data_IF_225733886817
#
_entry.id   IF_225733886817
#
_cell.length_a   1.000
_cell.length_b   1.000
_cell.length_c   1.000
_cell.angle_alpha   90.00
_cell.angle_beta   90.00
_cell.angle_gamma   90.00
#
_symmetry.space_group_name_H-M   'P 1'
#
loop_
_entity.id
_entity.type
_entity.pdbx_description
1 polymer ?
#
# COMPACT_ATOMS: atom_id res chain seq x y z
N UNK A 1 11.60 -4.66 -0.40
CA UNK A 1 10.35 -4.29 -0.32
C UNK A 1 9.46 -5.14 0.84
N UNK A 2 9.30 -6.36 0.14
CA UNK A 2 8.49 -7.25 1.37
C UNK A 2 8.92 -7.45 2.38
N UNK A 3 10.25 -8.11 2.64
CA UNK A 3 10.78 -8.84 3.78
C UNK A 3 10.92 -7.37 4.94
N UNK A 4 11.15 -6.05 4.44
CA UNK A 4 10.70 -4.85 5.33
C UNK A 4 9.95 -4.48 5.78
N UNK A 5 8.66 -4.98 5.15
CA UNK A 5 7.41 -4.35 5.60
C UNK A 5 6.85 -5.14 6.55
N UNK A 6 6.30 -4.61 7.50
CA UNK A 6 5.09 -5.09 8.56
C UNK A 6 4.18 -5.83 8.25
N UNK A 7 3.32 -5.06 7.20
CA UNK A 7 2.12 -5.61 6.58
C UNK A 7 2.34 -5.57 4.85
N UNK A 8 1.78 -6.40 4.30
CA UNK A 8 1.35 -6.91 2.98
C UNK A 8 0.07 -7.11 2.64
N UNK A 9 -0.63 -6.05 1.64
CA UNK A 9 -2.33 -6.53 1.42
C UNK A 9 -2.37 -6.06 0.33
N UNK A 10 -3.59 -6.54 -0.32
CA UNK A 10 -4.41 -6.53 -1.32
C UNK A 10 -5.35 -5.11 -0.95
N UNK A 11 -5.64 -3.72 -1.74
CA UNK A 11 -6.90 -3.04 -1.21
C UNK A 11 -7.16 -2.03 -2.03
N UNK A 12 -7.75 -1.38 -1.27
CA UNK A 12 -8.62 -0.49 -2.51
C UNK A 12 -8.81 1.19 -1.54
N UNK A 13 -7.88 1.97 -2.25
CA UNK A 13 -8.05 2.93 -2.06
C UNK A 13 -9.75 3.70 -1.87
N UNK A 14 -10.18 4.51 -0.63
CA UNK A 14 -11.77 4.70 -0.09
C UNK A 14 -11.09 6.13 -0.53
N UNK A 15 -10.21 7.26 0.12
CA UNK A 15 -10.27 8.69 0.11
C UNK A 15 -8.79 8.80 0.05
N UNK A 16 -8.34 9.87 -0.27
CA UNK A 16 -6.84 10.44 -0.38
C UNK A 16 -7.18 11.59 0.14
N UNK A 17 -6.88 12.01 1.46
CA UNK A 17 -6.68 13.62 2.13
C UNK A 17 -5.73 14.43 2.14
N UNK A 18 -5.43 15.70 1.60
CA UNK A 18 -4.45 16.20 1.31
C UNK A 18 -3.17 16.56 2.24
N UNK A 19 -2.32 16.72 2.54
CA UNK A 19 -1.12 16.47 3.65
C UNK A 19 -1.71 17.75 4.55
N UNK A 20 -2.24 17.38 6.21
CA UNK A 20 -1.59 18.15 6.56
C UNK A 20 -0.18 19.66 7.15
N UNK A 21 -0.79 20.40 7.11
CA UNK A 21 0.36 21.57 6.84
C UNK A 21 1.12 21.56 8.43
N UNK A 22 0.30 21.01 9.31
CA UNK A 22 0.84 21.22 11.01
C UNK A 22 1.90 19.34 11.29
N UNK A 23 1.77 18.47 10.21
CA UNK A 23 2.88 17.36 11.03
C UNK A 23 3.78 17.76 10.01
N UNK A 24 4.44 18.29 9.53
CA UNK A 24 5.23 18.13 8.34
C UNK A 24 5.38 17.26 7.40
N UNK A 25 4.02 16.66 7.09
CA UNK A 25 3.86 15.35 6.28
C UNK A 25 3.38 16.43 5.14
N UNK A 26 4.29 16.75 4.04
CA UNK A 26 4.17 16.67 2.41
C UNK A 26 3.42 15.74 1.46
N UNK A 27 2.84 15.29 2.00
CA UNK A 27 2.55 13.37 0.96
C UNK A 27 1.03 13.29 1.64
N UNK A 28 0.69 13.09 0.55
CA UNK A 28 -1.11 12.58 0.41
C UNK A 28 -1.11 11.34 1.66
N UNK A 29 -2.53 11.33 2.30
CA UNK A 29 -2.77 10.05 2.85
C UNK A 29 -3.85 9.06 2.54
N UNK A 30 -3.38 8.02 1.38
CA UNK A 30 -4.59 7.55 1.43
C UNK A 30 -5.24 6.59 2.41
N UNK A 31 -6.54 6.83 2.64
CA UNK A 31 -7.45 5.90 3.09
C UNK A 31 -7.50 4.45 2.69
N UNK A 32 -7.36 3.41 3.26
CA UNK A 32 -7.76 2.02 2.59
C UNK A 32 -8.24 1.06 2.86
N UNK A 33 -9.26 0.30 2.34
CA UNK A 33 -10.32 -0.93 2.85
C UNK A 33 -9.13 -2.17 2.28
N UNK A 34 -8.99 -3.11 3.22
CA UNK A 34 -7.99 -4.49 3.41
C UNK A 34 -9.05 -5.30 2.27
N UNK A 35 -9.06 -5.80 1.16
CA UNK A 35 -9.58 -7.05 0.53
C UNK A 35 -9.02 -8.63 1.13
N UNK A 36 -7.77 -8.25 0.75
CA UNK A 36 -6.78 -9.51 0.99
C UNK A 36 -5.45 -9.47 1.86
N UNK A 37 -5.15 -9.94 2.83
CA UNK A 37 -3.63 -9.96 3.47
C UNK A 37 -2.65 -10.68 3.03
N UNK A 38 -1.69 -10.88 2.80
CA UNK A 38 -0.31 -11.56 2.19
C UNK A 38 1.01 -11.69 3.74
N UNK A 39 0.69 -10.57 4.39
CA UNK A 39 1.73 -10.18 5.62
C UNK A 39 1.62 -9.26 6.55
N UNK A 40 1.15 -10.14 7.49
CA UNK A 40 0.57 -9.66 9.16
C UNK A 40 -0.77 -9.23 8.47
N UNK A 41 -1.72 -9.01 9.92
CA UNK A 41 -2.79 -8.06 9.88
C UNK A 41 -2.99 -7.00 9.52
N UNK A 42 -3.38 -6.50 8.57
CA UNK A 42 -3.78 -4.82 8.73
C UNK A 42 -5.46 -4.54 8.05
N UNK A 43 -5.93 -3.97 9.41
CA UNK A 43 -7.46 -4.05 9.07
C UNK A 43 -7.85 -2.93 8.30
N UNK A 44 -7.18 -2.04 7.50
CA UNK A 44 -7.46 -1.02 6.44
C UNK A 44 -7.79 1.09 7.77
N UNK A 45 -7.71 1.46 7.18
CA UNK A 45 -7.75 3.09 7.64
C UNK A 45 -6.86 3.74 6.58
N UNK A 46 -6.33 4.77 7.40
CA UNK A 46 -5.03 5.64 7.02
C UNK A 46 -3.74 5.11 7.00
N UNK A 47 -3.16 5.25 5.96
CA UNK A 47 -1.78 5.13 5.47
C UNK A 47 -1.00 6.33 5.14
N UNK A 48 0.12 6.53 5.66
CA UNK A 48 1.06 7.75 5.78
C UNK A 48 1.99 7.14 3.77
N UNK A 49 1.35 8.72 3.42
CA UNK A 49 2.08 8.46 1.86
C UNK A 49 3.70 8.13 1.90
N UNK A 50 3.90 7.30 0.72
CA UNK A 50 5.44 6.55 0.10
C UNK A 50 6.43 8.00 0.44
N UNK A 51 7.57 7.53 0.31
CA UNK A 51 9.01 8.21 -0.43
C UNK A 51 8.83 9.00 -1.77
N UNK A 52 8.36 8.22 -2.56
CA UNK A 52 8.06 8.43 -3.80
C UNK A 52 6.65 9.01 -4.41
N UNK A 53 6.17 8.92 -3.33
CA UNK A 53 4.62 9.92 -3.89
C UNK A 53 3.35 8.49 -4.05
N UNK A 54 2.50 8.62 -3.43
CA UNK A 54 1.37 7.50 -3.81
C UNK A 54 0.84 8.39 -4.87
N UNK A 55 0.90 8.37 -6.19
CA UNK A 55 0.52 8.36 -7.09
C UNK A 55 -1.12 7.45 -7.32
N UNK A 56 -1.86 6.97 -6.47
CA UNK A 56 -3.04 6.23 -6.35
C UNK A 56 -3.71 7.03 -5.68
N UNK A 57 -5.23 6.52 -6.64
CA UNK A 57 -5.91 8.04 -6.49
C UNK A 57 -7.24 7.26 -5.75
N UNK A 58 -8.22 8.17 -5.57
CA UNK A 58 -9.51 6.95 -4.93
C UNK A 58 -10.25 6.54 -5.82
N UNK A 59 -10.26 4.80 -5.28
CA UNK A 59 -11.16 4.39 -5.75
C UNK A 59 -10.21 2.85 -6.87
N UNK A 60 -9.05 3.53 -6.84
CA UNK A 60 -8.03 2.59 -7.39
C UNK A 60 -7.66 1.01 -6.24
N UNK A 61 -7.45 -0.04 -6.37
CA UNK A 61 -6.91 -1.24 -6.08
C UNK A 61 -5.29 -1.60 -6.06
N UNK A 62 -4.71 -1.68 -5.35
CA UNK A 62 -2.95 -1.60 -5.63
C UNK A 62 -3.44 -2.94 -4.41
N UNK A 63 -1.48 -3.27 -4.40
CA UNK A 63 -0.57 -4.08 -3.49
C UNK A 63 -0.04 -2.94 -2.59
N UNK A 64 0.13 -2.98 -0.84
CA UNK A 64 0.44 -1.96 -0.46
C UNK A 64 1.78 -2.87 0.52
N UNK A 65 1.97 -2.37 0.46
CA UNK A 65 3.81 -2.55 1.25
C UNK A 65 3.92 -1.90 2.19
N UNK A 66 3.48 -1.90 3.79
CA UNK A 66 3.33 -1.13 5.06
C UNK A 66 3.96 -1.18 6.06
N UNK A 67 5.07 -0.30 6.69
CA UNK A 67 5.46 -1.06 8.17
C UNK A 67 4.76 -0.78 9.39
N UNK A 68 5.24 -0.92 10.46
CA UNK A 68 4.56 -1.02 11.59
C UNK A 68 4.29 0.48 11.86
N UNK A 69 4.27 1.54 11.54
CA UNK A 69 3.48 2.69 11.81
C UNK A 69 2.66 3.57 10.39
N UNK A 70 2.08 1.98 9.81
CA UNK A 70 1.30 2.50 8.45
C UNK A 70 2.09 3.33 7.71
N UNK A 71 3.05 3.27 7.57
CA UNK A 71 3.53 3.94 6.64
C UNK A 71 3.74 2.76 5.16
N UNK A 72 3.47 3.56 4.00
CA UNK A 72 3.91 2.81 2.75
C UNK A 72 5.70 2.76 2.55
N UNK A 73 6.03 1.98 2.01
CA UNK A 73 7.49 1.72 1.95
C UNK A 73 8.07 1.90 0.56
N UNK A 74 6.83 1.38 -0.27
CA UNK A 74 7.94 1.43 -1.83
C UNK A 74 6.46 2.13 -2.68
N UNK A 75 6.45 2.58 -3.87
CA UNK A 75 5.72 3.13 -4.70
C UNK A 75 4.57 1.76 -4.50
N UNK A 76 3.03 1.84 -4.08
CA UNK A 76 2.27 1.00 -4.28
C UNK A 76 1.96 0.67 -5.74
N UNK A 77 2.01 -0.44 -6.15
CA UNK A 77 1.19 -1.01 -7.56
C UNK A 77 0.25 -1.35 -7.53
N UNK A 78 -0.37 0.09 -8.23
CA UNK A 78 -1.83 0.33 -8.63
C UNK A 78 -2.50 -0.52 -9.82
N UNK A 79 -2.71 -1.29 -10.11
CA UNK A 79 -3.16 -2.01 -11.53
C UNK A 79 -4.33 -2.12 -11.43
N UNK A 80 -5.44 -1.50 -12.86
CA UNK A 80 -6.54 -1.69 -13.22
C UNK A 80 -6.58 -3.08 -14.41
N UNK A 81 -7.72 -3.76 -13.49
CA UNK A 81 -8.14 -4.89 -14.60
C UNK A 81 -6.60 -6.24 -14.07
N UNK A 82 -5.97 -5.94 -13.14
CA UNK A 82 -5.60 -7.36 -12.28
C UNK A 82 -6.24 -8.11 -11.36
N UNK A 83 -6.13 -9.69 -11.67
CA UNK A 83 -7.12 -10.44 -10.97
C UNK A 83 -6.02 -10.82 -9.55
N UNK A 84 -6.77 -11.20 -8.53
CA UNK A 84 -6.05 -11.84 -7.24
C UNK A 84 -4.91 -12.79 -7.92
N UNK A 85 -5.13 -13.91 -8.36
CA UNK A 85 -4.31 -14.71 -8.46
C UNK A 85 -2.79 -14.15 -9.11
N UNK A 86 -2.95 -13.36 -9.80
CA UNK A 86 -1.97 -12.35 -10.71
C UNK A 86 -1.19 -11.86 -9.66
N UNK A 87 -1.92 -11.25 -8.96
CA UNK A 87 -1.12 -10.41 -7.77
C UNK A 87 -0.49 -11.00 -6.62
N UNK A 88 -1.14 -12.17 -6.40
CA UNK A 88 -0.73 -12.94 -5.54
C UNK A 88 1.08 -13.77 -6.38
N UNK A 89 0.72 -14.00 -7.10
CA UNK A 89 2.10 -14.41 -7.69
C UNK A 89 3.20 -13.57 -7.88
N UNK A 90 3.11 -12.00 -8.36
CA UNK A 90 4.28 -10.93 -8.06
C UNK A 90 4.31 -10.44 -6.93
N UNK A 91 3.17 -11.33 -6.08
CA UNK A 91 3.74 -10.81 -4.06
C UNK A 91 5.17 -11.74 -3.76
N UNK A 92 4.69 -13.34 -4.44
CA UNK A 92 5.54 -14.46 -4.10
C UNK A 92 6.77 -14.50 -5.01
N UNK A 93 6.67 -13.68 -6.21
CA UNK A 93 7.75 -13.21 -7.01
C UNK A 93 9.02 -12.29 -6.28
N UNK A 94 8.18 -11.00 -5.63
CA UNK A 94 9.51 -10.08 -5.48
C UNK A 94 9.61 -10.58 -3.68
N UNK A 95 8.86 -11.39 -3.43
CA UNK A 95 9.23 -12.50 -1.99
C UNK A 95 10.54 -12.99 -2.11
N UNK A 96 10.83 -13.27 -3.10
CA UNK A 96 11.68 -14.44 -3.62
C UNK A 96 13.20 -13.66 -4.02
N UNK A 97 12.27 -12.13 -4.45
CA UNK A 97 13.96 -11.31 -4.73
C UNK A 97 13.83 -10.48 -4.03
N UNK A 98 13.62 -10.26 -3.25
CA UNK A 98 13.92 -9.05 -1.65
C UNK A 98 15.03 -9.72 -0.74
N UNK A 99 16.14 -9.65 -1.29
CA UNK A 99 17.48 -9.45 -0.51
C UNK A 99 17.67 -8.11 -0.58
#
# INVERSE_FOLDING_TARGET
MYQSSTYVFYGRVISVAPPFLGSNEVRDQPTVTVLRNYKGQFNGGELRGADCGSGILPGESAVFFVDGYNRIKSCSIGVDGITTPQVQSGVFQLSRHGT
#
